data_IF_531784442090
#
_entry.id   IF_531784442090
#
_cell.length_a   1.000
_cell.length_b   1.000
_cell.length_c   1.000
_cell.angle_alpha   90.00
_cell.angle_beta   90.00
_cell.angle_gamma   90.00
#
_symmetry.space_group_name_H-M   'P 1'
#
loop_
_entity.id
_entity.type
_entity.pdbx_description
1 polymer ?
#
# COMPACT_ATOMS: atom_id res chain seq x y z
N UNK A 1 -20.06 -13.79 8.13
CA UNK A 1 -19.10 -14.73 6.92
C UNK A 1 -18.55 -13.45 6.20
N UNK A 2 -19.41 -12.38 5.62
CA UNK A 2 -19.08 -11.25 5.05
C UNK A 2 -18.24 -9.92 5.71
N UNK A 3 -17.66 -9.62 6.69
CA UNK A 3 -17.10 -9.42 7.51
C UNK A 3 -15.53 -9.57 7.35
N UNK A 4 -15.08 -11.13 7.64
CA UNK A 4 -14.10 -11.64 7.06
C UNK A 4 -13.39 -11.42 5.85
N UNK A 5 -14.55 -11.49 4.90
CA UNK A 5 -14.17 -11.57 3.40
C UNK A 5 -13.56 -10.28 3.31
N UNK A 6 -14.69 -9.34 3.77
CA UNK A 6 -14.00 -7.53 3.62
C UNK A 6 -12.61 -7.48 4.11
N UNK A 7 -12.46 -8.24 5.37
CA UNK A 7 -11.03 -7.73 5.93
C UNK A 7 -10.06 -8.04 5.46
N UNK A 8 -10.26 -9.81 4.68
CA UNK A 8 -9.18 -10.56 3.96
C UNK A 8 -8.68 -9.76 2.79
N UNK A 9 -9.98 -8.97 1.98
CA UNK A 9 -9.33 -7.93 1.09
C UNK A 9 -8.38 -6.89 1.39
N UNK A 10 -9.17 -6.32 2.10
CA UNK A 10 -7.88 -4.60 2.74
C UNK A 10 -6.31 -5.40 3.57
N UNK A 11 -6.32 -6.31 3.95
CA UNK A 11 -4.91 -6.91 4.03
C UNK A 11 -4.15 -7.30 2.97
N UNK A 12 -4.83 -8.23 2.10
CA UNK A 12 -4.21 -8.49 1.10
C UNK A 12 -3.67 -7.40 0.02
N UNK A 13 -4.35 -5.74 0.06
CA UNK A 13 -4.02 -4.81 -0.51
C UNK A 13 -3.05 -4.01 0.74
N UNK A 14 -3.05 -4.16 1.66
CA UNK A 14 -1.91 -3.59 2.70
C UNK A 14 -0.54 -4.41 2.40
N UNK A 15 -0.68 -5.80 2.21
CA UNK A 15 0.60 -6.84 2.04
C UNK A 15 1.06 -6.02 0.58
N UNK A 16 0.02 -6.19 -0.78
CA UNK A 16 0.41 -5.80 -1.73
C UNK A 16 1.41 -4.36 -1.60
N UNK A 17 1.16 -3.20 -0.80
CA UNK A 17 1.39 -2.45 -0.94
C UNK A 17 2.74 -2.18 -0.19
N UNK A 18 3.12 -3.03 0.76
CA UNK A 18 4.16 -3.07 1.50
C UNK A 18 5.19 -4.12 0.46
N UNK A 19 4.99 -4.97 -0.17
CA UNK A 19 5.59 -5.31 -1.39
C UNK A 19 6.33 -4.27 -2.25
N UNK A 20 5.33 -3.81 -2.88
CA UNK A 20 5.66 -2.65 -4.26
C UNK A 20 6.62 -1.53 -3.62
N UNK A 21 6.97 -1.38 -2.01
CA UNK A 21 7.12 -0.19 -1.25
C UNK A 21 8.85 -0.34 -1.33
N UNK A 22 8.91 -1.82 -0.74
CA UNK A 22 10.23 -2.31 -1.03
C UNK A 22 10.74 -2.72 -2.18
N UNK A 23 10.06 -3.10 -3.36
CA UNK A 23 10.64 -3.08 -4.91
C UNK A 23 10.65 -1.35 -4.97
N UNK A 24 10.20 -0.47 -4.68
CA UNK A 24 10.23 1.08 -5.34
C UNK A 24 12.02 1.26 -4.03
N UNK A 25 12.09 1.10 -3.28
CA UNK A 25 13.43 1.52 -2.01
C UNK A 25 14.24 0.84 -3.31
N UNK A 26 14.68 -0.47 -3.45
CA UNK A 26 15.23 -1.07 -3.93
C UNK A 26 15.53 -0.58 -5.53
N UNK A 27 14.84 0.06 -6.21
CA UNK A 27 15.25 0.75 -7.54
C UNK A 27 15.50 2.32 -7.10
N UNK A 28 15.07 3.22 -6.12
CA UNK A 28 15.45 4.34 -5.81
C UNK A 28 16.58 4.13 -5.58
N UNK A 29 17.80 2.97 -5.25
CA UNK A 29 18.84 3.21 -4.75
C UNK A 29 20.14 3.21 -6.14
N UNK A 30 19.14 2.72 -7.29
CA UNK A 30 19.77 2.56 -8.61
C UNK A 30 19.71 3.62 -9.51
N UNK A 31 18.74 4.54 -9.35
CA UNK A 31 19.10 5.73 -9.77
C UNK A 31 20.23 6.48 -10.35
N UNK A 32 20.49 6.89 -11.31
CA UNK A 32 21.13 7.89 -11.80
C UNK A 32 23.31 7.04 -11.52
N UNK A 33 22.79 5.43 -11.46
CA UNK A 33 24.11 4.75 -10.93
C UNK A 33 24.78 4.54 -12.09
N UNK A 34 24.14 4.39 -13.55
CA UNK A 34 24.68 3.92 -14.35
C UNK A 34 25.56 5.17 -15.39
N UNK A 35 26.74 4.69 -16.01
CA UNK A 35 27.33 5.68 -16.90
C UNK A 35 26.72 5.81 -18.26
N UNK A 36 25.52 4.59 -18.19
CA UNK A 36 24.27 5.34 -19.87
C UNK A 36 23.75 5.11 -19.58
N UNK A 37 23.03 6.92 -19.65
CA UNK A 37 21.84 7.36 -19.86
C UNK A 37 20.78 6.74 -19.90
N UNK A 38 20.73 5.78 -21.44
CA UNK A 38 19.62 4.96 -21.40
C UNK A 38 18.98 3.83 -20.14
N UNK A 39 19.86 3.56 -19.61
CA UNK A 39 19.77 2.61 -18.51
C UNK A 39 19.27 3.73 -17.28
N UNK A 40 19.43 4.64 -16.89
CA UNK A 40 18.91 5.22 -15.86
C UNK A 40 17.50 5.82 -16.39
N UNK A 41 16.85 6.18 -17.75
CA UNK A 41 15.92 6.53 -18.26
C UNK A 41 14.79 4.68 -18.17
N UNK A 42 15.48 3.92 -18.01
CA UNK A 42 14.61 2.87 -18.18
C UNK A 42 14.31 2.58 -16.95
N UNK A 43 15.20 2.81 -15.77
CA UNK A 43 15.52 2.73 -14.31
C UNK A 43 14.25 3.55 -13.24
N UNK A 44 14.17 5.07 -14.55
CA UNK A 44 13.35 6.34 -14.43
C UNK A 44 12.08 5.56 -13.98
N UNK A 45 11.66 4.99 -15.33
CA UNK A 45 10.61 4.31 -15.92
C UNK A 45 9.63 3.63 -14.80
N UNK A 46 10.81 2.55 -14.50
CA UNK A 46 10.22 1.25 -13.59
C UNK A 46 9.84 2.06 -11.87
N UNK A 47 11.16 2.93 -11.46
CA UNK A 47 10.47 3.41 -10.49
C UNK A 47 8.94 4.48 -10.22
N UNK A 48 9.14 4.67 -11.61
CA UNK A 48 7.58 5.87 -11.93
C UNK A 48 6.61 4.74 -11.76
N UNK A 49 6.75 3.62 -12.68
CA UNK A 49 6.06 2.43 -12.68
C UNK A 49 5.33 2.23 -11.24
N UNK A 50 6.14 1.41 -10.53
CA UNK A 50 5.73 1.45 -8.92
C UNK A 50 5.25 2.36 -8.25
N UNK A 51 5.29 3.41 -7.97
CA UNK A 51 4.82 4.74 -7.46
C UNK A 51 3.44 4.96 -8.23
N UNK A 52 3.00 4.99 -9.52
CA UNK A 52 1.66 4.31 -10.05
C UNK A 52 0.61 3.19 -9.38
N UNK A 53 1.87 2.39 -9.57
CA UNK A 53 0.68 1.39 -8.63
C UNK A 53 0.82 1.38 -7.83
N UNK A 54 1.52 1.82 -6.78
CA UNK A 54 1.32 1.72 -5.21
C UNK A 54 0.16 3.05 -5.21
N UNK A 55 -0.12 4.16 -5.82
CA UNK A 55 -0.83 4.77 -5.62
C UNK A 55 -2.50 4.60 -6.43
N UNK A 56 -2.75 3.52 -6.81
CA UNK A 56 -3.02 3.04 -7.57
C UNK A 56 -4.53 2.04 -6.41
N UNK A 57 -3.22 1.36 -5.65
CA UNK A 57 -3.65 0.03 -4.44
C UNK A 57 -4.50 0.76 -3.57
N UNK A 58 -3.40 2.10 -3.39
CA UNK A 58 -4.25 3.07 -2.47
C UNK A 58 -5.66 3.51 -2.92
N UNK A 59 -5.75 3.50 -3.86
CA UNK A 59 -7.20 4.39 -3.86
C UNK A 59 -8.29 3.23 -3.95
N UNK A 60 -7.65 1.67 -4.52
CA UNK A 60 -8.64 0.66 -4.42
C UNK A 60 -8.82 0.38 -2.30
N UNK A 61 -7.90 0.81 -2.07
CA UNK A 61 -7.97 0.39 -0.40
C UNK A 61 -8.87 1.69 0.33
N UNK A 62 -9.08 2.99 -0.43
CA UNK A 62 -9.64 3.75 0.21
C UNK A 62 -11.20 3.82 -0.01
N UNK A 63 -11.15 2.73 -1.35
CA UNK A 63 -12.64 2.27 -1.66
C UNK A 63 -13.36 1.49 -0.64
N UNK A 64 -12.69 0.40 -0.18
CA UNK A 64 -12.96 -0.87 0.51
C UNK A 64 -13.03 -0.09 1.90
N UNK A 65 -12.31 0.68 2.42
CA UNK A 65 -12.65 1.34 3.77
C UNK A 65 -13.73 2.25 3.92
N UNK A 66 -14.58 1.87 4.27
CA UNK A 66 -15.84 3.23 5.07
C UNK A 66 -15.60 4.36 4.71
N UNK A 67 -16.07 5.54 4.18
CA UNK A 67 -15.78 7.14 4.16
C UNK A 67 -16.94 7.54 5.76
N UNK A 68 -17.25 6.70 5.99
CA UNK A 68 -18.26 7.00 7.64
C UNK A 68 -17.35 6.68 8.22
N UNK A 69 -17.32 6.81 9.58
CA UNK A 69 -17.69 8.57 10.20
C UNK A 69 -16.37 8.26 11.15
N UNK A 70 -15.94 9.98 12.07
CA UNK A 70 -15.35 10.22 13.22
C UNK A 70 -15.68 8.97 14.48
N UNK A 71 -16.40 7.68 14.07
CA UNK A 71 -16.50 6.88 15.17
C UNK A 71 -15.49 5.71 14.62
N UNK A 72 -14.90 5.47 15.89
CA UNK A 72 -13.83 4.51 15.91
C UNK A 72 -14.63 3.25 15.60
N UNK A 73 -13.86 2.48 14.35
CA UNK A 73 -14.24 1.28 14.18
C UNK A 73 -14.95 0.52 15.30
N UNK A 74 -16.00 -0.23 15.42
CA UNK A 74 -16.53 -1.10 16.71
C UNK A 74 -15.27 -2.19 16.48
N UNK A 75 -15.16 -2.35 15.40
CA UNK A 75 -14.18 -3.97 15.68
C UNK A 75 -12.69 -3.59 16.39
N UNK A 76 -12.37 -2.37 16.15
CA UNK A 76 -10.80 -1.72 16.95
C UNK A 76 -11.90 -1.00 18.71
N UNK A 77 -12.86 -0.51 18.49
CA UNK A 77 -13.19 -0.21 19.97
C UNK A 77 -13.38 -1.86 20.78
N UNK A 78 -13.88 -2.46 20.17
CA UNK A 78 -14.01 -4.01 21.07
C UNK A 78 -12.96 -4.45 21.25
N UNK A 79 -11.50 -4.26 20.22
CA UNK A 79 -10.24 -4.87 20.60
C UNK A 79 -9.52 -4.00 21.57
N UNK A 80 -10.02 -2.74 21.62
CA UNK A 80 -8.91 -2.07 22.56
C UNK A 80 -10.09 -2.07 23.92
N UNK A 81 -11.37 -2.38 24.24
CA UNK A 81 -12.12 -2.76 25.17
C UNK A 81 -11.44 -4.02 26.10
N UNK A 82 -11.10 -4.98 25.02
CA UNK A 82 -10.40 -6.38 25.69
C UNK A 82 -9.28 -6.13 26.28
N UNK A 83 -8.08 -4.97 25.32
CA UNK A 83 -6.90 -5.04 26.27
C UNK A 83 -6.80 -3.63 27.05
N UNK A 84 -7.80 -3.33 27.41
CA UNK A 84 -8.25 -2.73 28.90
C UNK A 84 -7.35 -1.46 28.54
N UNK A 85 -7.86 -0.87 26.72
CA UNK A 85 -7.62 0.90 26.79
C UNK A 85 -8.86 1.80 25.75
#
# INVERSE_FOLDING_TARGET
MEQGYAHGRRDGLRLALSILAAEEEKWAALLGESRSWRTNVTRQVRHKTLQVAQQRLRTALNRLTPKSDQTIDPEVASALEEIGL
#
